data_IF_240360364413
#
_entry.id   IF_240360364413
#
_cell.length_a   1.000
_cell.length_b   1.000
_cell.length_c   1.000
_cell.angle_alpha   90.00
_cell.angle_beta   90.00
_cell.angle_gamma   90.00
#
_symmetry.space_group_name_H-M   'P 1'
#
loop_
_entity.id
_entity.type
_entity.pdbx_description
1 polymer ?
#
# COMPACT_ATOMS: atom_id res chain seq x y z
N UNK A 1 -23.20 4.73 15.14
CA UNK A 1 -22.14 3.62 15.59
C UNK A 1 -21.43 3.37 14.71
N UNK A 2 -22.19 2.62 13.06
CA UNK A 2 -21.47 2.00 12.65
C UNK A 2 -20.87 2.83 11.15
N UNK A 3 -21.02 3.78 11.14
CA UNK A 3 -20.55 4.92 10.12
C UNK A 3 -19.33 5.37 11.28
N UNK A 4 -18.78 5.84 11.92
CA UNK A 4 -17.15 5.84 12.30
C UNK A 4 -16.48 4.36 12.56
N UNK A 5 -17.17 3.62 12.63
CA UNK A 5 -16.26 2.37 13.04
C UNK A 5 -15.66 2.20 11.55
N UNK A 6 -16.72 2.03 10.52
CA UNK A 6 -15.82 2.35 8.91
C UNK A 6 -14.99 2.21 8.40
N UNK A 7 -15.19 3.92 9.22
CA UNK A 7 -13.87 4.85 8.66
C UNK A 7 -12.51 4.54 9.41
N UNK A 8 -12.92 4.13 10.76
CA UNK A 8 -11.64 3.82 11.35
C UNK A 8 -11.19 2.67 10.82
N UNK A 9 -11.95 1.24 10.26
CA UNK A 9 -11.35 0.09 9.84
C UNK A 9 -10.16 0.58 8.93
N UNK A 10 -10.81 1.36 8.17
CA UNK A 10 -10.35 2.21 6.86
C UNK A 10 -8.79 2.48 6.96
N UNK A 11 -8.70 2.99 7.85
CA UNK A 11 -7.38 3.88 8.48
C UNK A 11 -5.96 2.81 9.25
N UNK A 12 -6.76 1.75 9.74
CA UNK A 12 -5.92 0.81 10.70
C UNK A 12 -5.12 0.75 9.16
N UNK A 13 -5.16 0.07 8.04
CA UNK A 13 -4.01 -0.15 7.33
C UNK A 13 -2.36 0.40 7.23
N UNK A 14 -3.05 1.91 6.92
CA UNK A 14 -2.24 3.33 6.83
C UNK A 14 -1.26 3.12 8.23
N UNK A 15 -1.59 3.08 9.30
CA UNK A 15 -1.33 3.27 10.58
C UNK A 15 -0.04 2.11 10.48
N UNK A 16 -0.66 0.66 10.28
CA UNK A 16 0.40 -0.88 10.51
C UNK A 16 1.03 -0.41 9.30
N UNK A 17 1.02 0.03 7.83
CA UNK A 17 2.18 0.55 6.95
C UNK A 17 3.34 1.02 7.62
N UNK A 18 3.06 2.44 8.63
CA UNK A 18 4.20 3.16 9.01
C UNK A 18 5.10 2.00 10.48
N UNK A 19 4.37 1.19 10.81
CA UNK A 19 5.20 -0.21 11.62
C UNK A 19 6.30 -0.83 11.48
N UNK A 20 5.94 -1.34 10.24
CA UNK A 20 7.34 -2.06 9.88
C UNK A 20 8.05 -1.30 8.67
N UNK A 21 9.07 -0.93 9.93
CA UNK A 21 10.36 -0.51 9.24
C UNK A 21 12.05 -0.99 10.08
N UNK A 22 12.43 -1.85 9.29
CA UNK A 22 13.71 -2.36 9.36
C UNK A 22 14.20 -1.76 10.70
N UNK A 23 14.87 -2.16 11.83
CA UNK A 23 15.78 -1.60 12.55
C UNK A 23 17.29 -1.18 11.91
N UNK A 24 17.13 0.37 11.69
CA UNK A 24 18.61 0.91 11.02
C UNK A 24 19.58 0.47 12.14
N UNK A 25 20.30 -0.42 11.51
CA UNK A 25 21.46 -0.90 12.71
C UNK A 25 22.50 0.03 13.00
N UNK A 26 22.11 1.32 14.05
CA UNK A 26 23.39 2.33 13.69
C UNK A 26 24.77 2.05 13.93
N UNK A 27 24.98 1.04 14.58
CA UNK A 27 26.23 0.14 15.02
C UNK A 27 27.19 0.03 14.24
N UNK A 28 26.92 -0.36 13.09
CA UNK A 28 28.33 -0.38 11.72
C UNK A 28 28.77 0.73 11.70
N UNK A 29 29.74 0.92 12.76
CA UNK A 29 30.74 1.37 12.52
C UNK A 29 31.68 2.14 11.07
N UNK A 30 30.82 3.70 10.53
CA UNK A 30 31.90 3.67 9.49
C UNK A 30 32.04 3.24 8.48
N UNK A 31 30.87 2.92 7.81
CA UNK A 31 30.74 2.67 6.27
C UNK A 31 31.95 3.54 5.54
N UNK A 32 32.64 3.08 5.27
CA UNK A 32 33.58 3.21 4.17
C UNK A 32 33.57 3.11 2.29
N UNK A 33 31.94 2.25 2.14
CA UNK A 33 30.78 2.45 1.23
C UNK A 33 31.09 3.70 0.66
N UNK A 34 31.39 3.31 -0.50
CA UNK A 34 31.68 4.92 -1.18
C UNK A 34 29.46 4.68 -1.82
N UNK A 35 29.14 6.05 -1.51
CA UNK A 35 27.61 5.98 -2.00
C UNK A 35 27.18 6.24 -2.93
N UNK A 36 26.83 5.14 -3.67
CA UNK A 36 26.52 4.81 -5.25
C UNK A 36 25.99 6.19 -5.90
N UNK A 37 26.88 6.59 -7.32
CA UNK A 37 26.50 7.84 -7.54
C UNK A 37 25.12 8.11 -8.52
N UNK A 38 24.56 6.97 -8.81
CA UNK A 38 23.34 6.72 -9.72
C UNK A 38 22.93 5.72 -9.36
N UNK A 39 21.06 5.49 -9.51
CA UNK A 39 20.44 4.42 -9.10
C UNK A 39 20.95 2.52 -10.07
N UNK A 40 21.60 3.08 -11.21
CA UNK A 40 22.32 1.70 -11.67
C UNK A 40 23.29 1.07 -11.36
N UNK A 41 24.35 2.62 -10.55
CA UNK A 41 25.59 1.76 -9.58
C UNK A 41 25.03 1.20 -8.83
N UNK A 42 23.68 1.43 -8.01
CA UNK A 42 23.01 0.75 -6.58
C UNK A 42 22.88 -0.85 -6.85
N UNK A 43 24.06 -1.39 -6.36
CA UNK A 43 23.89 -3.03 -6.19
C UNK A 43 22.85 -3.76 -5.16
N UNK A 44 21.62 -3.26 -5.16
CA UNK A 44 20.67 -3.84 -4.63
C UNK A 44 21.02 -5.20 -3.88
N UNK A 45 21.23 -6.03 -4.42
CA UNK A 45 21.95 -7.23 -3.64
C UNK A 45 22.75 -6.70 -2.55
N UNK A 46 22.15 -7.00 -1.17
CA UNK A 46 22.49 -6.49 0.19
C UNK A 46 23.61 -7.70 0.33
N UNK A 47 24.95 -7.93 0.94
CA UNK A 47 25.45 -8.60 1.50
C UNK A 47 24.99 -9.39 2.86
N UNK A 48 24.74 -10.77 2.68
CA UNK A 48 24.19 -10.97 4.26
C UNK A 48 25.33 -12.10 4.63
N UNK A 49 25.96 -11.23 5.84
CA UNK A 49 26.85 -12.23 6.13
C UNK A 49 26.75 -12.58 7.94
N UNK A 50 27.50 -13.64 8.95
CA UNK A 50 27.55 -13.74 9.76
C UNK A 50 28.96 -14.07 10.00
N UNK A 51 29.73 -13.28 10.70
CA UNK A 51 30.70 -13.21 11.30
C UNK A 51 31.20 -14.42 11.82
N UNK A 52 29.86 -14.38 12.88
CA UNK A 52 29.95 -15.68 14.38
C UNK A 52 30.44 -17.11 13.57
N UNK A 53 29.87 -18.06 12.82
CA UNK A 53 30.01 -18.78 12.05
C UNK A 53 30.39 -18.65 10.48
N UNK A 54 31.18 -17.60 10.27
CA UNK A 54 31.76 -17.59 9.09
C UNK A 54 31.35 -17.99 7.74
N UNK A 55 30.24 -17.19 7.66
CA UNK A 55 28.74 -17.74 6.42
C UNK A 55 28.70 -16.81 5.96
N UNK A 56 28.70 -16.48 4.70
CA UNK A 56 28.38 -14.95 3.89
C UNK A 56 27.60 -15.42 2.57
N UNK A 57 26.77 -14.74 2.09
CA UNK A 57 25.75 -15.14 1.20
C UNK A 57 25.92 -13.61 0.45
N UNK A 58 25.55 -13.43 -1.29
CA UNK A 58 25.60 -12.09 -1.98
C UNK A 58 24.16 -12.43 -2.81
N UNK A 59 23.74 -11.62 -1.63
CA UNK A 59 21.97 -11.39 -2.53
C UNK A 59 21.95 -10.92 -4.62
N UNK A 60 21.26 -11.76 -4.97
CA UNK A 60 20.92 -11.29 -6.08
C UNK A 60 20.59 -9.98 -6.09
N UNK A 61 20.83 -9.28 -7.16
CA UNK A 61 19.87 -7.88 -7.53
C UNK A 61 18.63 -7.56 -7.13
N UNK A 62 18.52 -6.65 -6.51
CA UNK A 62 17.18 -6.50 -6.38
C UNK A 62 16.47 -5.19 -7.44
N UNK A 63 15.33 -4.88 -7.43
CA UNK A 63 14.50 -3.81 -8.03
C UNK A 63 13.78 -2.42 -7.49
N UNK A 64 13.20 -2.00 -8.51
CA UNK A 64 12.72 -0.46 -7.93
C UNK A 64 11.27 -1.20 -6.87
N UNK A 65 10.95 -2.37 -6.81
CA UNK A 65 10.08 -2.53 -5.78
C UNK A 65 10.68 -3.27 -5.36
N UNK A 66 11.04 -4.16 -4.98
CA UNK A 66 11.75 -5.24 -4.37
C UNK A 66 13.37 -5.19 -3.85
N UNK A 67 13.73 -5.51 -2.62
CA UNK A 67 14.82 -5.56 -2.17
C UNK A 67 14.85 -6.99 -1.37
N UNK A 68 16.27 -7.24 -1.42
CA UNK A 68 16.23 -8.85 -0.13
C UNK A 68 16.81 -8.26 1.23
N UNK A 69 16.57 -8.95 1.99
CA UNK A 69 16.57 -9.24 3.33
C UNK A 69 17.12 -10.21 3.73
N UNK A 70 18.30 -10.15 4.62
CA UNK A 70 19.42 -11.03 5.55
C UNK A 70 17.61 -12.26 6.11
N UNK A 71 17.76 -12.96 6.08
CA UNK A 71 16.88 -14.22 6.84
C UNK A 71 17.71 -15.25 7.08
N UNK A 72 16.92 -15.98 7.98
CA UNK A 72 16.78 -17.93 8.08
C UNK A 72 17.44 -17.97 10.03
N UNK A 73 18.30 -19.02 9.57
CA UNK A 73 18.69 -19.59 11.55
C UNK A 73 20.02 -18.57 11.92
N UNK A 74 21.06 -18.18 10.70
CA UNK A 74 22.06 -17.22 11.06
C UNK A 74 22.51 -15.96 10.10
N UNK A 75 21.33 -15.43 9.84
CA UNK A 75 21.07 -14.42 9.12
C UNK A 75 22.36 -14.22 7.85
N UNK A 76 22.17 -15.43 7.48
CA UNK A 76 23.02 -15.39 5.96
C UNK A 76 22.26 -16.02 5.20
N UNK A 77 21.06 -16.07 4.83
CA UNK A 77 20.47 -15.91 3.39
C UNK A 77 19.29 -15.18 3.08
N UNK A 78 19.17 -15.32 1.81
CA UNK A 78 18.24 -13.90 1.46
C UNK A 78 16.63 -13.51 0.95
N UNK A 79 15.77 -13.73 1.83
CA UNK A 79 14.62 -13.43 1.41
C UNK A 79 13.95 -11.97 0.64
N UNK A 80 13.36 -12.46 0.11
CA UNK A 80 12.67 -11.51 -0.78
C UNK A 80 11.44 -10.44 0.17
N UNK A 81 12.15 -9.25 -0.17
CA UNK A 81 11.27 -7.89 0.72
C UNK A 81 10.41 -6.99 0.01
N UNK A 82 9.59 -6.49 -0.19
CA UNK A 82 8.95 -5.51 -0.87
C UNK A 82 9.42 -4.58 -0.07
N UNK A 83 9.87 -3.79 -1.32
CA UNK A 83 10.54 -1.75 -0.76
C UNK A 83 9.31 -1.32 0.49
N UNK A 84 9.42 -0.51 1.24
CA UNK A 84 8.90 0.04 2.03
C UNK A 84 8.04 1.27 1.31
N UNK A 85 8.63 2.32 0.47
CA UNK A 85 7.99 3.03 -0.14
C UNK A 85 6.63 2.47 -1.24
N UNK A 86 6.96 1.14 -2.02
CA UNK A 86 6.03 0.30 -2.85
C UNK A 86 5.09 -0.21 -1.55
N UNK A 87 5.05 -0.81 -0.30
CA UNK A 87 4.11 -0.74 0.61
C UNK A 87 3.37 0.20 1.18
N UNK A 88 3.94 1.68 0.93
CA UNK A 88 3.47 2.81 1.39
C UNK A 88 2.53 3.38 0.46
N UNK A 89 2.32 3.72 -1.38
CA UNK A 89 1.99 4.02 -2.01
C UNK A 89 1.09 3.03 -2.24
N UNK A 90 1.64 1.63 -2.47
CA UNK A 90 0.22 0.44 -2.48
C UNK A 90 -0.63 0.50 -1.17
N UNK A 91 -0.65 1.06 -0.30
CA UNK A 91 -1.04 0.93 0.88
C UNK A 91 -2.72 2.29 0.56
N UNK A 92 -2.00 3.57 0.51
CA UNK A 92 -2.36 4.55 0.13
C UNK A 92 -3.74 4.45 -1.15
N UNK A 93 -2.92 3.76 -2.43
CA UNK A 93 -4.11 3.64 -3.23
C UNK A 93 -5.27 2.89 -3.13
N UNK A 94 -4.99 1.83 -2.63
CA UNK A 94 -5.50 0.73 -1.95
C UNK A 94 -6.77 1.35 -1.32
N UNK A 95 -6.45 2.07 0.09
CA UNK A 95 -7.38 2.43 0.75
C UNK A 95 -8.23 3.51 0.24
N UNK A 96 -7.30 4.86 -0.46
CA UNK A 96 -8.32 5.71 -1.52
C UNK A 96 -9.27 4.70 -2.24
N UNK A 97 -9.05 3.54 -3.32
CA UNK A 97 -9.49 2.93 -3.68
C UNK A 97 -10.77 2.00 -3.02
N UNK A 98 -10.47 1.69 -2.14
CA UNK A 98 -11.40 0.74 -1.18
C UNK A 98 -13.06 1.78 -0.84
N UNK A 99 -12.45 3.02 -0.27
CA UNK A 99 -13.13 4.42 -0.02
C UNK A 99 -14.09 4.42 -1.38
N UNK A 100 -13.65 4.72 -2.34
CA UNK A 100 -14.74 4.90 -3.14
C UNK A 100 -15.48 4.02 -3.92
N UNK A 101 -14.75 2.62 -3.73
CA UNK A 101 -15.54 1.38 -4.28
C UNK A 101 -16.80 1.28 -3.42
N UNK A 102 -17.01 1.13 -1.91
CA UNK A 102 -17.57 1.31 -0.63
C UNK A 102 -18.68 2.72 -1.10
N UNK A 103 -18.27 4.14 -0.97
CA UNK A 103 -18.99 4.97 -1.51
C UNK A 103 -19.97 4.75 -2.39
N UNK A 104 -19.34 4.50 -3.62
CA UNK A 104 -20.41 4.38 -4.90
C UNK A 104 -20.87 2.87 -4.84
N UNK A 105 -20.78 1.80 -4.32
CA UNK A 105 -22.02 0.81 -3.95
C UNK A 105 -22.77 1.37 -2.65
N UNK A 106 -22.77 1.84 -1.95
CA UNK A 106 -23.43 2.45 -0.92
C UNK A 106 -24.61 3.78 -1.79
N UNK A 107 -24.12 3.79 -2.89
CA UNK A 107 -25.33 5.24 -3.84
C UNK A 107 -26.53 4.12 -3.92
N UNK A 108 -25.73 3.24 -5.33
CA UNK A 108 -25.98 2.58 -6.19
C UNK A 108 -27.53 1.77 -5.47
N UNK A 109 -26.64 1.14 -4.18
CA UNK A 109 -27.91 0.44 -3.02
C UNK A 109 -28.54 1.83 -2.32
N UNK A 110 -28.78 2.86 -2.83
CA UNK A 110 -29.47 4.30 -1.80
C UNK A 110 -29.39 4.42 -0.25
N UNK A 111 -28.33 3.56 0.01
CA UNK A 111 -28.21 3.62 1.86
C UNK A 111 -27.75 4.73 2.27
N UNK A 112 -27.61 5.32 1.35
CA UNK A 112 -26.74 6.84 2.22
C UNK A 112 -27.46 8.15 1.80
N UNK A 113 -27.68 8.09 0.73
CA UNK A 113 -28.45 9.59 -0.21
C UNK A 113 -29.74 8.88 -0.98
N UNK A 114 -30.82 8.95 -0.22
CA UNK A 114 -31.99 8.69 -1.43
C UNK A 114 -31.74 9.81 -2.36
N UNK A 115 -31.26 9.63 -3.27
CA UNK A 115 -31.55 10.59 -4.73
C UNK A 115 -32.94 10.31 -4.97
N UNK A 116 -33.89 11.45 -4.88
CA UNK A 116 -35.05 11.43 -5.69
C UNK A 116 -34.87 11.09 -6.74
N UNK A 117 -35.23 9.98 -7.17
CA UNK A 117 -35.82 9.46 -8.63
C UNK A 117 -36.13 10.74 -9.11
N UNK A 118 -35.90 11.72 -9.71
CA UNK A 118 -36.44 12.55 -10.97
C UNK A 118 -37.78 11.77 -11.52
N UNK A 119 -38.75 11.72 -10.70
CA UNK A 119 -39.95 11.67 -12.13
C UNK A 119 -39.63 12.20 -13.35
N UNK A 120 -39.38 12.27 -14.44
CA UNK A 120 -39.72 13.26 -15.54
C UNK A 120 -41.19 13.00 -15.49
N UNK A 121 -41.48 14.38 -15.39
CA UNK A 121 -42.77 15.34 -15.39
C UNK A 121 -43.74 14.39 -16.41
N UNK A 122 -44.53 13.47 -15.99
CA UNK A 122 -45.82 13.04 -17.11
C UNK A 122 -46.20 13.84 -17.57
N UNK A 123 -46.09 13.74 -19.09
CA UNK A 123 -46.64 14.80 -20.20
C UNK A 123 -48.01 15.21 -19.67
N UNK A 124 -48.43 16.36 -20.44
CA UNK A 124 -49.65 16.63 -19.47
C UNK A 124 -50.93 15.99 -20.44
N UNK A 125 -51.84 14.97 -19.61
CA UNK A 125 -52.88 14.13 -20.40
C UNK A 125 -53.75 15.70 -20.75
N UNK A 126 -53.79 15.67 -22.52
CA UNK A 126 -54.70 16.88 -22.95
C UNK A 126 -56.16 16.20 -22.36
N UNK A 127 -57.06 16.61 -22.24
CA UNK A 127 -58.21 16.43 -21.94
C UNK A 127 -59.16 17.18 -22.91
N UNK A 128 -59.22 17.26 -24.13
CA UNK A 128 -59.95 17.60 -24.89
C UNK A 128 -61.02 17.89 -24.69
N UNK A 129 -61.34 19.33 -24.84
CA UNK A 129 -62.80 19.98 -24.93
C UNK A 129 -63.85 18.98 -26.20
N UNK A 130 -64.66 18.56 -25.70
CA UNK A 130 -65.85 18.29 -26.87
C UNK A 130 -66.97 19.22 -26.96
N UNK A 131 -66.47 20.10 -28.14
CA UNK A 131 -67.64 21.50 -28.70
C UNK A 131 -68.81 20.44 -28.72
#
# INVERSE_FOLDING_TARGET
MARASTLLLLLLPVAYSMVVWPVLDRNTTRSTIVRPRNWAEKNLGQWCRNFTVNEHTQCPRGSAFHQFDCCGQHETECCFAIQGWVIVILTIVGTCGAIILIFSALLKFNLICPLPYSSKPAPPTYTGIQD
#
